data_IF_910624339196
#
_entry.id   IF_910624339196
#
_cell.length_a   1.000
_cell.length_b   1.000
_cell.length_c   1.000
_cell.angle_alpha   90.00
_cell.angle_beta   90.00
_cell.angle_gamma   90.00
#
_symmetry.space_group_name_H-M   'P 1'
#
loop_
_entity.id
_entity.type
_entity.pdbx_description
1 polymer ?
#
# COMPACT_ATOMS: atom_id res chain seq x y z
N UNK A 1 4.98 2.80 19.25
CA UNK A 1 4.75 1.61 19.82
C UNK A 1 4.18 0.43 18.79
N UNK A 2 4.86 -0.33 18.58
CA UNK A 2 4.53 -1.36 17.19
C UNK A 2 2.93 -1.83 17.68
N UNK A 3 1.95 -1.68 16.64
CA UNK A 3 0.74 -2.28 16.79
C UNK A 3 0.37 -3.03 15.73
N UNK A 4 -0.18 -4.45 16.66
CA UNK A 4 -0.43 -5.70 15.86
C UNK A 4 -1.76 -5.49 16.33
N UNK A 5 -2.70 -6.00 15.48
CA UNK A 5 -4.35 -6.03 15.20
C UNK A 5 -5.11 -4.71 15.42
N UNK A 6 -6.04 -5.17 14.67
CA UNK A 6 -6.86 -3.94 14.67
C UNK A 6 -7.72 -4.08 13.55
N UNK A 7 -7.36 -4.47 12.44
CA UNK A 7 -8.15 -5.25 11.50
C UNK A 7 -9.05 -6.32 11.96
N UNK A 8 -8.88 -6.83 13.44
CA UNK A 8 -10.15 -7.82 13.82
C UNK A 8 -10.29 -9.17 12.94
N UNK A 9 -8.91 -9.39 12.31
CA UNK A 9 -8.82 -10.54 11.29
C UNK A 9 -9.49 -10.51 10.05
N UNK A 10 -9.96 -9.35 9.80
CA UNK A 10 -10.24 -9.13 8.31
C UNK A 10 -9.24 -8.37 7.38
N UNK A 11 -9.10 -8.78 5.93
CA UNK A 11 -8.19 -8.02 5.32
C UNK A 11 -9.13 -7.07 4.22
N UNK A 12 -8.99 -5.94 3.96
CA UNK A 12 -9.63 -5.21 3.50
C UNK A 12 -10.80 -5.99 2.27
N UNK A 13 -11.99 -5.49 1.57
CA UNK A 13 -12.61 -6.16 0.96
C UNK A 13 -13.02 -5.11 0.12
N UNK A 14 -13.51 -5.43 -0.97
CA UNK A 14 -14.43 -4.14 -2.09
C UNK A 14 -15.56 -3.31 -1.29
N UNK A 15 -15.59 -2.40 -2.06
CA UNK A 15 -16.16 -1.72 -1.52
C UNK A 15 -16.39 -1.37 0.04
N UNK A 16 -15.08 -1.56 1.17
CA UNK A 16 -15.19 -1.49 2.61
C UNK A 16 -14.64 -0.15 2.58
N UNK A 17 -13.52 0.70 2.40
CA UNK A 17 -12.99 1.77 1.83
C UNK A 17 -13.55 2.62 1.46
N UNK A 18 -14.05 2.27 0.34
CA UNK A 18 -15.45 3.53 -0.17
C UNK A 18 -16.56 3.53 0.50
N UNK A 19 -17.11 2.83 1.56
CA UNK A 19 -18.04 3.25 2.16
C UNK A 19 -17.79 4.10 4.04
N UNK A 20 -16.77 4.10 4.02
CA UNK A 20 -16.00 4.26 5.42
C UNK A 20 -15.67 5.41 5.26
N UNK A 21 -14.96 5.71 3.78
CA UNK A 21 -14.48 7.12 3.90
C UNK A 21 -15.54 8.41 3.22
N UNK A 22 -16.61 7.96 2.25
CA UNK A 22 -18.25 7.95 2.19
C UNK A 22 -18.93 8.85 3.60
N UNK A 23 -18.77 7.39 4.09
CA UNK A 23 -19.57 8.04 5.91
C UNK A 23 -18.44 8.95 6.82
N UNK A 24 -17.01 9.11 6.39
CA UNK A 24 -16.29 10.00 7.21
C UNK A 24 -16.44 11.62 6.91
N UNK A 25 -16.45 11.43 5.34
CA UNK A 25 -16.75 13.13 4.53
C UNK A 25 -18.16 13.46 4.68
N UNK A 26 -19.12 12.90 4.52
CA UNK A 26 -20.54 12.96 4.56
C UNK A 26 -20.93 13.55 5.73
N UNK A 27 -20.81 12.20 6.62
CA UNK A 27 -21.52 12.03 7.69
C UNK A 27 -20.83 11.56 8.81
N UNK A 28 -19.82 12.46 9.46
CA UNK A 28 -18.59 11.97 10.47
C UNK A 28 -18.60 11.39 11.49
N UNK A 29 -19.72 11.93 12.14
CA UNK A 29 -20.60 11.50 13.46
C UNK A 29 -21.44 9.88 13.86
N UNK A 30 -21.71 9.42 12.08
CA UNK A 30 -22.35 8.18 12.03
C UNK A 30 -20.85 6.97 12.32
N UNK A 31 -19.82 7.71 11.97
CA UNK A 31 -18.55 6.58 12.62
C UNK A 31 -18.03 6.39 13.48
N UNK A 32 -18.91 6.80 14.60
CA UNK A 32 -19.15 6.43 16.27
C UNK A 32 -20.15 6.61 16.96
N UNK A 33 -20.84 6.02 15.77
CA UNK A 33 -22.60 6.02 16.00
C UNK A 33 -22.72 4.51 16.11
N UNK A 34 -23.66 4.17 17.92
CA UNK A 34 -24.15 2.60 17.90
C UNK A 34 -24.52 1.66 17.04
N UNK A 35 -24.96 2.04 15.85
CA UNK A 35 -25.27 1.67 14.69
C UNK A 35 -24.89 1.80 13.85
N UNK A 36 -23.56 2.09 13.71
CA UNK A 36 -22.65 2.32 12.22
C UNK A 36 -21.88 1.37 11.73
N UNK A 37 -22.06 -0.24 12.45
CA UNK A 37 -22.36 -1.20 11.59
C UNK A 37 -23.48 -1.74 10.39
N UNK A 38 -24.86 -0.90 11.23
CA UNK A 38 -26.09 -0.90 9.65
C UNK A 38 -25.72 0.48 8.86
N UNK A 39 -25.32 1.80 9.42
CA UNK A 39 -24.90 2.43 8.14
C UNK A 39 -23.58 2.11 7.15
N UNK A 40 -22.82 1.41 8.01
CA UNK A 40 -22.04 0.84 6.70
C UNK A 40 -21.81 -0.71 6.31
N UNK A 41 -23.39 -1.10 5.95
CA UNK A 41 -24.24 -2.58 5.55
C UNK A 41 -23.05 -3.70 6.09
N UNK A 42 -22.63 -3.81 7.35
CA UNK A 42 -21.43 -4.78 7.50
C UNK A 42 -21.95 -4.99 9.11
N UNK A 43 -20.97 -6.22 9.46
CA UNK A 43 -21.01 -6.91 10.83
C UNK A 43 -20.16 -5.59 11.55
N UNK A 44 -20.46 -5.81 12.99
CA UNK A 44 -19.95 -5.14 13.89
C UNK A 44 -18.14 -5.22 13.95
N UNK A 45 -17.73 -6.27 13.86
CA UNK A 45 -16.08 -6.11 13.69
C UNK A 45 -15.16 -6.14 12.68
N UNK A 46 -16.47 -6.11 11.52
CA UNK A 46 -15.89 -5.27 10.21
C UNK A 46 -16.34 -3.78 10.07
N UNK A 47 -16.94 -3.16 10.72
CA UNK A 47 -16.92 -1.51 10.93
C UNK A 47 -15.66 -1.52 11.80
N UNK A 48 -15.45 -2.37 12.67
CA UNK A 48 -14.22 -1.73 13.47
C UNK A 48 -13.02 -1.61 12.75
N UNK A 49 -12.70 -2.91 11.79
CA UNK A 49 -11.79 -3.43 10.67
C UNK A 49 -12.11 -2.15 9.34
N UNK A 50 -12.90 -1.38 9.09
CA UNK A 50 -13.03 -0.69 8.47
C UNK A 50 -12.05 0.59 8.87
N UNK A 51 -12.84 0.89 10.02
CA UNK A 51 -12.17 2.69 9.99
C UNK A 51 -10.44 2.27 10.76
N UNK A 52 -10.13 1.15 11.03
CA UNK A 52 -8.70 0.80 11.26
C UNK A 52 -7.73 0.44 9.97
N UNK A 53 -8.39 0.05 8.74
CA UNK A 53 -7.75 0.29 7.43
C UNK A 53 -7.89 1.87 6.90
N UNK A 54 -8.94 2.51 7.12
CA UNK A 54 -8.80 4.42 6.46
C UNK A 54 -7.44 4.50 7.15
N UNK A 55 -7.20 4.65 8.95
CA UNK A 55 -6.50 5.14 9.57
C UNK A 55 -5.28 4.43 8.73
N UNK A 56 -4.82 3.62 8.73
CA UNK A 56 -3.54 2.82 8.34
C UNK A 56 -3.42 3.39 6.87
N UNK A 57 -4.27 2.98 6.01
CA UNK A 57 -3.89 3.52 4.52
C UNK A 57 -3.97 4.77 4.34
N UNK A 58 -4.08 5.76 5.62
CA UNK A 58 -3.60 7.33 5.29
C UNK A 58 -4.60 7.31 4.98
N UNK A 59 -5.82 7.29 4.48
CA UNK A 59 -7.21 8.04 4.04
C UNK A 59 -8.14 8.57 5.23
N UNK A 60 -7.58 8.40 6.17
CA UNK A 60 -7.90 9.37 7.43
C UNK A 60 -7.26 9.37 9.00
N UNK A 61 -6.74 10.25 9.49
CA UNK A 61 -5.97 10.41 11.05
C UNK A 61 -6.54 10.77 12.04
N UNK A 62 -6.12 10.31 12.98
CA UNK A 62 -6.51 11.08 14.18
C UNK A 62 -5.85 12.43 14.82
N UNK A 63 -5.90 13.30 15.71
CA UNK A 63 -5.11 14.15 16.42
C UNK A 63 -5.09 13.94 17.80
N UNK A 64 -4.57 12.14 17.88
CA UNK A 64 -4.29 11.91 19.58
C UNK A 64 -5.39 10.65 19.20
N UNK A 65 -5.24 10.20 20.68
CA UNK A 65 -5.39 8.95 20.92
C UNK A 65 -7.23 8.55 21.20
N UNK A 66 -7.97 9.78 21.19
CA UNK A 66 -9.14 9.99 21.50
C UNK A 66 -10.18 11.43 20.54
N UNK A 67 -9.09 11.70 19.70
CA UNK A 67 -9.73 12.35 18.73
C UNK A 67 -10.56 11.62 18.01
N UNK A 68 -11.58 12.00 16.91
CA UNK A 68 -12.35 11.65 15.81
C UNK A 68 -11.39 11.05 14.64
N UNK A 69 -11.81 10.57 13.79
CA UNK A 69 -11.03 10.27 12.70
C UNK A 69 -11.35 11.33 11.98
N UNK A 70 -10.44 12.33 11.17
CA UNK A 70 -10.70 13.53 10.22
C UNK A 70 -9.90 12.77 8.89
N UNK A 71 -10.97 13.05 7.77
CA UNK A 71 -10.18 12.78 6.42
C UNK A 71 -8.93 13.25 6.21
N UNK A 72 -7.69 12.86 5.50
CA UNK A 72 -6.95 13.59 4.90
C UNK A 72 -6.98 14.05 3.84
N UNK A 73 -5.74 14.92 2.93
CA UNK A 73 -5.77 15.13 1.69
C UNK A 73 -5.87 14.14 0.57
N UNK A 74 -5.11 13.06 1.02
CA UNK A 74 -4.92 12.16 0.36
C UNK A 74 -6.64 11.34 -0.06
N UNK A 75 -7.01 11.25 1.63
CA UNK A 75 -8.71 10.58 1.33
C UNK A 75 -9.35 11.26 0.39
N UNK A 76 -9.46 12.90 0.91
CA UNK A 76 -10.43 13.80 0.40
C UNK A 76 -10.22 13.84 -1.64
N UNK A 77 -8.54 13.79 -1.85
CA UNK A 77 -8.24 13.54 -3.45
C UNK A 77 -9.58 12.46 -4.35
N UNK A 78 -8.71 10.77 -3.79
CA UNK A 78 -9.07 10.00 -3.65
C UNK A 78 -10.91 9.86 -3.70
N UNK A 79 -11.89 10.22 -2.85
CA UNK A 79 -13.25 10.51 -2.69
C UNK A 79 -13.19 11.09 -3.87
N UNK A 80 -12.94 12.55 -4.80
CA UNK A 80 -13.02 13.05 -5.42
C UNK A 80 -12.50 13.01 -6.84
N UNK A 81 -11.86 12.02 -6.81
CA UNK A 81 -11.11 11.73 -8.27
C UNK A 81 -11.35 9.96 -8.73
N UNK A 82 -11.45 9.24 -7.83
CA UNK A 82 -11.59 7.97 -7.56
C UNK A 82 -12.33 7.38 -6.69
N UNK A 83 -13.61 7.90 -6.56
CA UNK A 83 -14.58 7.82 -5.19
C UNK A 83 -14.51 5.96 -5.16
N UNK A 84 -15.36 5.28 -5.89
CA UNK A 84 -15.41 4.10 -6.08
C UNK A 84 -14.16 2.93 -6.00
N UNK A 85 -12.82 3.37 -6.14
CA UNK A 85 -11.46 2.53 -5.66
C UNK A 85 -11.24 1.79 -6.56
N UNK A 86 -11.46 1.97 -8.01
CA UNK A 86 -11.44 1.70 -9.70
C UNK A 86 -10.01 1.80 -10.16
N UNK A 87 -9.12 2.61 -10.09
CA UNK A 87 -8.25 2.56 -10.60
C UNK A 87 -6.79 1.84 -9.23
N UNK A 88 -6.28 1.22 -10.28
CA UNK A 88 -5.12 0.42 -9.70
C UNK A 88 -4.30 1.40 -8.75
N UNK A 89 -4.08 2.31 -9.34
CA UNK A 89 -2.95 3.50 -9.05
C UNK A 89 -3.64 4.08 -7.19
N UNK A 90 -4.82 3.99 -6.90
CA UNK A 90 -5.22 4.49 -5.31
C UNK A 90 -4.65 3.09 -4.91
N UNK A 91 -4.68 2.08 -5.52
CA UNK A 91 -4.27 0.67 -4.66
C UNK A 91 -2.86 0.50 -4.47
N UNK A 92 -2.30 1.02 -5.58
CA UNK A 92 -0.59 1.22 -5.15
C UNK A 92 -0.30 2.35 -4.26
N UNK A 93 -0.97 3.38 -4.35
CA UNK A 93 -0.56 4.84 -2.90
C UNK A 93 -1.11 3.84 -1.80
N UNK A 94 -2.39 3.33 -1.08
CA UNK A 94 -2.26 2.70 -0.47
C UNK A 94 -1.53 1.89 0.51
N UNK A 95 -1.11 1.08 -0.32
CA UNK A 95 -0.05 -0.12 -0.36
C UNK A 95 1.06 0.92 -0.07
N UNK A 96 1.41 1.41 -1.02
CA UNK A 96 2.91 2.72 -0.16
C UNK A 96 2.61 2.91 1.23
N UNK A 97 1.68 3.30 1.34
CA UNK A 97 1.34 4.21 2.96
C UNK A 97 1.57 3.02 3.54
N UNK A 98 0.62 1.63 3.55
CA UNK A 98 1.45 0.47 4.43
C UNK A 98 2.66 -0.12 4.64
N UNK A 99 2.98 0.09 3.89
CA UNK A 99 4.64 -0.24 3.33
C UNK A 99 5.72 0.56 4.29
N UNK A 100 5.18 2.13 4.27
CA UNK A 100 5.64 3.11 4.90
C UNK A 100 5.27 3.70 6.51
N UNK A 101 4.18 2.85 6.89
CA UNK A 101 3.57 3.13 8.21
C UNK A 101 3.99 2.84 9.25
N UNK A 102 5.25 2.07 9.36
CA UNK A 102 6.12 1.91 10.85
C UNK A 102 5.23 1.30 11.51
N UNK A 103 5.71 1.26 12.81
CA UNK A 103 4.83 0.79 14.05
C UNK A 103 3.36 0.71 13.97
N UNK A 104 2.63 2.19 12.76
CA UNK A 104 1.45 1.28 13.01
C UNK A 104 0.82 -0.01 12.43
N UNK A 105 1.70 -0.44 11.05
CA UNK A 105 0.58 -1.38 10.54
C UNK A 105 2.39 -2.38 10.32
N UNK A 106 2.86 -2.74 11.62
CA UNK A 106 4.27 -3.57 11.95
C UNK A 106 4.98 -4.81 11.02
N UNK A 107 3.25 -5.16 10.96
CA UNK A 107 3.86 -6.60 10.36
C UNK A 107 3.96 -6.48 8.66
N UNK A 108 2.93 -5.60 8.06
CA UNK A 108 3.06 -4.97 6.51
C UNK A 108 4.13 -4.69 6.31
N UNK A 109 4.80 -3.53 7.49
CA UNK A 109 6.24 -2.51 6.83
C UNK A 109 7.30 -3.51 7.57
N UNK A 110 7.18 -4.43 7.97
CA UNK A 110 8.36 -5.40 8.30
C UNK A 110 8.42 -6.59 6.93
N UNK A 111 7.46 -6.83 6.29
CA UNK A 111 7.24 -8.14 5.32
C UNK A 111 8.01 -7.33 4.02
N UNK A 112 7.20 -6.41 3.52
CA UNK A 112 7.91 -5.73 2.37
C UNK A 112 9.10 -4.99 2.32
N UNK A 113 9.71 -4.24 3.82
CA UNK A 113 10.60 -3.62 4.09
C UNK A 113 12.03 -4.94 4.66
N UNK A 114 11.82 -6.16 5.30
CA UNK A 114 12.81 -6.33 6.07
C UNK A 114 12.81 -8.48 5.36
N UNK A 115 11.37 -8.79 5.25
CA UNK A 115 11.26 -10.11 4.94
C UNK A 115 11.92 -10.43 3.90
N UNK A 116 12.85 -11.27 3.47
CA UNK A 116 13.53 -11.37 2.05
C UNK A 116 13.69 -12.32 1.74
N UNK A 117 12.73 -13.55 1.95
CA UNK A 117 12.29 -14.76 1.39
C UNK A 117 11.45 -14.77 0.78
N UNK A 118 11.95 -14.80 -1.10
CA UNK A 118 11.14 -15.32 -1.98
C UNK A 118 9.66 -16.45 -1.69
N UNK A 119 10.40 -17.32 -2.02
CA UNK A 119 9.57 -18.56 -1.34
C UNK A 119 9.66 -18.70 0.21
N UNK A 120 8.13 -19.22 0.10
CA UNK A 120 8.28 -19.22 2.17
C UNK A 120 7.01 -20.22 2.58
N UNK A 121 7.09 -20.72 3.50
CA UNK A 121 5.69 -21.16 4.50
C UNK A 121 5.45 -20.44 5.59
N UNK A 122 3.77 -20.44 5.95
CA UNK A 122 3.42 -19.54 6.55
C UNK A 122 4.25 -19.89 7.78
N UNK A 123 3.99 -21.07 8.05
CA UNK A 123 5.29 -21.15 9.85
C UNK A 123 6.49 -20.29 9.75
N UNK A 124 6.91 -20.33 9.18
CA UNK A 124 8.58 -19.65 8.45
C UNK A 124 8.44 -18.16 8.58
N UNK A 125 7.52 -17.45 7.76
CA UNK A 125 6.66 -15.99 8.08
C UNK A 125 6.92 -15.70 9.63
N UNK A 126 5.72 -16.74 10.09
CA UNK A 126 5.65 -16.30 11.76
C UNK A 126 6.65 -16.41 12.83
N UNK A 127 7.39 -17.49 12.60
CA UNK A 127 9.15 -17.24 13.38
C UNK A 127 9.51 -16.79 13.11
N UNK A 128 10.03 -16.13 11.64
CA UNK A 128 10.68 -14.42 11.59
C UNK A 128 10.61 -13.46 12.32
N UNK A 129 8.78 -13.31 12.17
CA UNK A 129 8.01 -11.76 12.18
C UNK A 129 8.48 -11.81 13.73
N UNK A 130 8.43 -13.11 14.49
CA UNK A 130 8.42 -13.04 15.90
C UNK A 130 9.83 -13.08 16.14
N UNK A 131 11.14 -13.69 15.78
CA UNK A 131 12.39 -13.36 16.45
C UNK A 131 12.61 -11.41 15.94
N UNK A 132 11.98 -10.90 14.80
CA UNK A 132 12.31 -9.81 14.65
C UNK A 132 11.75 -8.89 16.21
N UNK A 133 10.62 -9.14 16.22
CA UNK A 133 9.70 -8.70 17.42
C UNK A 133 10.64 -8.73 18.97
N UNK A 134 10.83 -10.19 18.80
CA UNK A 134 11.83 -9.95 20.16
C UNK A 134 13.24 -9.44 20.44
N UNK A 135 13.65 -9.23 19.45
CA UNK A 135 14.94 -8.18 19.37
C UNK A 135 14.64 -6.71 19.45
N UNK A 136 13.61 -6.38 19.49
CA UNK A 136 12.90 -4.87 19.53
C UNK A 136 11.97 -4.73 20.41
N UNK A 137 11.76 -5.65 21.50
CA UNK A 137 10.93 -5.27 22.11
C UNK A 137 11.04 -5.77 23.53
N UNK A 138 10.56 -5.20 24.86
CA UNK A 138 10.66 -6.13 26.33
C UNK A 138 9.49 -6.79 26.36
N UNK A 139 8.58 -6.33 25.80
CA UNK A 139 7.10 -6.98 25.93
C UNK A 139 7.14 -7.56 24.48
N UNK A 140 6.64 -8.69 23.99
CA UNK A 140 6.22 -9.45 23.01
C UNK A 140 4.70 -9.57 23.11
N UNK A 141 3.82 -9.80 22.31
CA UNK A 141 2.63 -9.97 21.26
C UNK A 141 2.32 -11.52 21.65
N UNK A 142 1.27 -11.70 21.91
CA UNK A 142 1.09 -13.12 22.03
C UNK A 142 1.03 -14.03 20.77
N UNK A 143 1.40 -15.40 20.87
CA UNK A 143 1.66 -16.16 19.50
C UNK A 143 0.38 -15.70 17.99
N UNK A 144 -0.87 -16.06 18.64
CA UNK A 144 -2.09 -15.74 18.10
C UNK A 144 -2.41 -14.75 17.77
N UNK A 145 -1.85 -13.51 18.34
CA UNK A 145 -1.94 -12.07 17.75
C UNK A 145 -0.63 -12.06 16.56
N UNK A 146 0.04 -12.73 16.77
CA UNK A 146 1.02 -12.44 15.36
C UNK A 146 0.51 -13.30 14.16
N UNK A 147 0.04 -14.92 14.95
CA UNK A 147 -0.54 -15.57 14.10
C UNK A 147 -1.88 -15.15 12.89
N UNK A 148 -2.24 -14.37 13.55
CA UNK A 148 -3.39 -13.59 12.78
C UNK A 148 -3.19 -12.22 12.02
N UNK A 149 -2.14 -11.20 12.21
CA UNK A 149 -1.79 -10.76 11.46
C UNK A 149 -0.87 -11.56 9.97
N UNK A 150 -0.06 -12.13 10.78
CA UNK A 150 0.39 -12.88 9.40
C UNK A 150 -0.63 -13.43 8.32
N UNK A 151 -1.62 -14.13 9.07
CA UNK A 151 -3.27 -14.59 8.45
C UNK A 151 -3.26 -13.24 7.46
N UNK A 152 -3.49 -12.31 7.74
CA UNK A 152 -4.32 -11.43 7.19
C UNK A 152 -3.21 -10.22 6.20
N UNK A 153 -1.99 -10.34 6.40
CA UNK A 153 -1.42 -10.13 5.76
C UNK A 153 -1.28 -11.02 4.35
N UNK A 154 -1.12 -11.68 3.93
CA UNK A 154 -1.02 -12.91 3.45
C UNK A 154 -2.53 -13.25 2.71
N UNK A 155 -3.39 -13.24 3.53
CA UNK A 155 -4.84 -13.02 2.92
C UNK A 155 -5.23 -11.63 1.82
N UNK A 156 -4.51 -10.64 2.23
CA UNK A 156 -4.64 -8.97 1.52
C UNK A 156 -3.97 -9.04 0.08
N UNK A 157 -2.73 -10.11 0.37
CA UNK A 157 -2.31 -10.06 -1.10
C UNK A 157 -1.94 -11.06 -2.21
N UNK A 158 -1.80 -12.60 -1.41
CA UNK A 158 -1.87 -13.63 -1.84
C UNK A 158 -3.05 -14.43 -3.00
N UNK A 159 -2.44 -14.56 -4.07
CA UNK A 159 -3.40 -15.41 -5.29
C UNK A 159 -3.28 -16.62 -4.83
N UNK A 160 -4.57 -17.18 -4.81
CA UNK A 160 -4.46 -18.65 -4.95
C UNK A 160 -4.18 -19.51 -6.03
N UNK A 161 -3.37 -20.67 -6.52
CA UNK A 161 -2.78 -21.08 -7.56
C UNK A 161 -3.11 -23.02 -7.06
N UNK A 162 -3.84 -23.33 -7.99
CA UNK A 162 -4.68 -23.07 -9.08
C UNK A 162 -5.87 -22.11 -8.61
N UNK A 163 -5.78 -21.21 -9.42
CA UNK A 163 -7.47 -20.09 -8.92
C UNK A 163 -8.16 -20.79 -8.36
N UNK A 164 -9.29 -20.99 -7.45
CA UNK A 164 -10.42 -21.26 -7.25
C UNK A 164 -11.60 -20.87 -8.30
N UNK A 165 -12.22 -21.74 -8.94
CA UNK A 165 -13.28 -21.13 -9.38
C UNK A 165 -15.02 -20.57 -8.85
N UNK A 166 -14.75 -19.93 -7.35
CA UNK A 166 -15.15 -18.94 -6.66
C UNK A 166 -16.52 -18.19 -7.50
N UNK A 167 -17.37 -18.45 -7.28
CA UNK A 167 -18.83 -17.45 -7.32
C UNK A 167 -17.81 -15.90 -7.31
N UNK A 168 -18.36 -15.35 -8.53
CA UNK A 168 -17.52 -13.70 -8.44
C UNK A 168 -18.02 -12.66 -7.30
N UNK A 169 -19.34 -13.37 -6.82
CA UNK A 169 -20.37 -12.95 -5.27
C UNK A 169 -19.39 -13.31 -3.87
N UNK A 170 -18.99 -14.35 -4.39
CA UNK A 170 -18.16 -15.33 -3.16
C UNK A 170 -16.73 -14.71 -3.12
N UNK A 171 -16.15 -13.85 -4.06
CA UNK A 171 -14.96 -13.94 -4.18
C UNK A 171 -14.75 -11.95 -3.03
N UNK A 172 -14.28 -12.56 -2.21
CA UNK A 172 -14.46 -11.55 -0.44
C UNK A 172 -12.50 -11.83 -0.75
N UNK A 173 -12.03 -11.34 -2.29
CA UNK A 173 -10.24 -11.00 -2.40
C UNK A 173 -10.42 -9.73 -2.16
N UNK A 174 -9.03 -9.52 -1.27
CA UNK A 174 -8.77 -7.92 -1.21
C UNK A 174 -8.19 -7.69 -2.44
N UNK A 175 -8.75 -6.35 -2.50
CA UNK A 175 -8.44 -5.58 -4.05
C UNK A 175 -6.54 -5.70 -4.18
N UNK A 176 -6.02 -5.74 -3.17
CA UNK A 176 -4.24 -5.74 -2.81
C UNK A 176 -3.49 -6.91 -4.03
N UNK A 177 -4.60 -7.87 -3.90
CA UNK A 177 -4.17 -8.95 -4.76
C UNK A 177 -4.42 -8.51 -6.04
N UNK A 178 -5.04 -7.67 -6.62
CA UNK A 178 -4.63 -7.02 -7.92
C UNK A 178 -2.92 -6.74 -8.60
N UNK A 179 -1.99 -5.75 -7.14
CA UNK A 179 -1.08 -5.50 -7.30
C UNK A 179 0.02 -6.53 -7.76
N UNK A 180 -0.34 -8.36 -7.82
CA UNK A 180 0.52 -8.97 -8.11
C UNK A 180 1.47 -9.31 -7.10
N UNK A 181 1.53 -8.95 -6.24
CA UNK A 181 3.10 -9.80 -5.15
C UNK A 181 3.20 -10.81 -4.30
N UNK A 182 1.88 -11.17 -4.04
CA UNK A 182 2.26 -12.71 -3.57
C UNK A 182 0.99 -13.94 -4.45
N UNK A 183 2.02 -14.62 -4.32
CA UNK A 183 0.77 -16.57 -4.68
C UNK A 183 1.01 -17.29 -3.39
N UNK A 184 -0.32 -17.95 -3.38
CA UNK A 184 -0.13 -19.15 -2.79
C UNK A 184 -0.48 -20.48 -3.51
N UNK A 185 0.28 -21.07 -3.58
CA UNK A 185 0.50 -22.69 -3.99
C UNK A 185 0.32 -23.52 -3.15
N UNK A 186 -1.55 -23.89 -3.46
CA UNK A 186 -2.66 -24.64 -2.71
C UNK A 186 -1.74 -26.25 -2.65
N UNK A 187 -1.53 -26.40 -3.90
CA UNK A 187 -0.89 -27.74 -4.01
C UNK A 187 0.78 -28.03 -2.75
N UNK A 188 1.30 -27.06 -2.80
CA UNK A 188 2.70 -27.02 -2.12
C UNK A 188 2.78 -26.42 -0.47
N UNK A 189 1.56 -26.08 -0.72
CA UNK A 189 1.42 -25.14 0.73
C UNK A 189 2.66 -23.62 0.30
N UNK A 190 3.58 -23.62 -0.41
CA UNK A 190 3.67 -22.23 -0.35
C UNK A 190 3.63 -21.15 -0.68
N UNK A 191 4.13 -20.09 -0.32
CA UNK A 191 4.04 -18.45 -0.78
C UNK A 191 4.94 -18.06 -1.61
N UNK A 192 4.88 -17.72 -2.73
CA UNK A 192 5.92 -16.97 -3.54
C UNK A 192 5.58 -15.54 -3.77
N UNK A 193 6.65 -14.33 -3.47
CA UNK A 193 7.15 -13.53 -3.62
C UNK A 193 7.38 -13.19 -5.01
N UNK A 194 6.43 -12.36 -5.60
CA UNK A 194 7.01 -11.85 -7.00
C UNK A 194 7.63 -10.28 -7.57
N UNK A 195 9.24 -10.90 -7.29
CA UNK A 195 9.85 -9.75 -7.74
C UNK A 195 9.85 -9.51 -9.05
N UNK A 196 9.48 -9.69 -9.88
CA UNK A 196 9.30 -9.07 -11.70
C UNK A 196 8.87 -8.10 -11.68
N UNK A 197 8.56 -7.95 -13.07
CA UNK A 197 8.11 -6.52 -13.87
C UNK A 197 6.46 -6.73 -13.02
N UNK A 198 5.99 -5.57 -13.13
CA UNK A 198 4.94 -5.44 -12.06
C UNK A 198 3.56 -4.19 -13.30
N UNK A 199 2.85 -3.41 -13.77
CA UNK A 199 1.86 -2.74 -14.52
C UNK A 199 1.81 -1.63 -13.17
N UNK A 200 2.74 -0.89 -13.02
CA UNK A 200 2.74 0.24 -11.79
C UNK A 200 2.78 1.66 -12.86
N UNK A 201 1.46 2.84 -12.29
CA UNK A 201 1.49 3.77 -13.37
C UNK A 201 2.80 5.03 -12.91
N UNK A 202 3.20 5.35 -13.91
CA UNK A 202 4.45 5.85 -13.36
C UNK A 202 4.68 7.14 -12.21
N UNK A 203 3.71 8.00 -12.33
CA UNK A 203 3.51 8.79 -11.01
C UNK A 203 3.23 8.22 -9.57
N UNK A 204 3.21 6.57 -9.86
CA UNK A 204 3.44 6.13 -8.22
C UNK A 204 4.82 5.73 -7.94
N UNK A 205 5.83 6.05 -8.62
CA UNK A 205 7.20 6.05 -9.05
C UNK A 205 7.54 6.97 -7.94
N UNK A 206 6.85 7.97 -8.35
CA UNK A 206 7.08 9.81 -7.80
C UNK A 206 6.41 9.80 -6.22
N UNK A 207 5.14 9.12 -6.07
CA UNK A 207 4.51 8.76 -4.74
C UNK A 207 5.55 8.31 -3.68
N UNK A 208 6.19 7.04 -4.19
CA UNK A 208 6.89 6.14 -3.51
C UNK A 208 8.10 6.61 -2.91
N UNK A 209 8.54 7.51 -3.79
CA UNK A 209 9.70 7.80 -3.89
C UNK A 209 9.67 9.57 -2.59
N UNK A 210 8.64 10.16 -2.82
CA UNK A 210 7.99 11.25 -1.91
C UNK A 210 8.25 10.58 -0.38
N UNK A 211 6.97 9.57 -0.54
CA UNK A 211 6.60 8.86 0.78
C UNK A 211 8.55 8.64 1.52
N UNK A 212 9.31 7.58 0.82
CA UNK A 212 10.57 7.19 1.27
C UNK A 212 11.66 8.29 2.14
N UNK A 213 11.56 9.29 0.46
CA UNK A 213 12.58 10.01 1.12
C UNK A 213 12.18 11.84 1.41
N UNK A 214 12.46 12.51 2.39
CA UNK A 214 11.96 14.05 2.46
C UNK A 214 12.35 14.55 1.68
N UNK A 215 13.91 14.71 1.10
CA UNK A 215 14.20 15.58 0.46
C UNK A 215 13.41 15.99 -0.73
N UNK A 216 12.69 14.72 -1.42
CA UNK A 216 11.86 14.89 -2.58
C UNK A 216 10.51 15.41 -2.41
N UNK A 217 10.79 15.71 -1.37
CA UNK A 217 8.73 16.85 -0.78
C UNK A 217 9.47 18.42 -0.37
N UNK A 218 10.87 18.49 0.01
CA UNK A 218 11.40 19.70 0.38
C UNK A 218 12.24 20.40 -0.45
N UNK A 219 12.13 21.77 -0.61
CA UNK A 219 12.78 22.18 -1.07
C UNK A 219 12.71 22.84 -2.78
N UNK A 220 13.57 23.39 -3.67
CA UNK A 220 13.31 23.79 -5.02
C UNK A 220 13.93 22.89 -5.78
N UNK A 221 13.46 22.87 -7.29
CA UNK A 221 13.54 22.04 -8.37
C UNK A 221 13.55 20.19 -8.15
N UNK A 222 14.76 19.91 -8.01
CA UNK A 222 14.93 18.32 -7.96
C UNK A 222 15.64 17.40 -7.17
N UNK A 223 15.61 16.36 -7.03
CA UNK A 223 15.79 15.53 -6.19
C UNK A 223 16.68 14.26 -6.65
N UNK A 224 17.81 13.91 -6.19
CA UNK A 224 18.91 12.84 -7.06
C UNK A 224 18.94 11.72 -6.36
N UNK A 225 18.74 10.38 -6.68
CA UNK A 225 18.83 9.60 -6.03
C UNK A 225 19.47 8.50 -6.61
N UNK A 226 20.38 7.63 -6.37
CA UNK A 226 20.65 6.39 -6.98
C UNK A 226 19.84 5.31 -7.13
N UNK A 227 19.62 4.61 -8.09
CA UNK A 227 18.84 3.15 -8.55
C UNK A 227 18.54 2.52 -7.49
N UNK A 228 20.07 2.46 -7.32
CA UNK A 228 20.70 1.19 -5.83
C UNK A 228 19.83 1.80 -4.64
N UNK A 229 19.91 2.89 -4.05
CA UNK A 229 19.60 3.38 -2.74
C UNK A 229 17.73 3.35 -2.73
N UNK A 230 16.93 3.53 -4.03
CA UNK A 230 15.24 3.56 -4.59
C UNK A 230 15.12 2.37 -4.07
N UNK A 231 15.84 1.10 -4.96
CA UNK A 231 15.70 0.10 -4.87
C UNK A 231 15.80 -0.46 -2.67
N UNK A 232 16.82 -0.55 -2.31
CA UNK A 232 16.96 -1.30 -0.81
C UNK A 232 16.71 -0.45 -0.14
N UNK A 233 16.30 1.30 0.42
CA UNK A 233 16.16 1.66 1.19
C UNK A 233 14.59 1.22 1.74
N UNK A 234 14.11 1.25 3.24
CA UNK A 234 12.96 1.16 3.56
C UNK A 234 12.46 2.01 3.25
N UNK A 235 11.14 1.38 3.03
CA UNK A 235 10.25 2.70 2.41
C UNK A 235 9.88 3.20 0.99
N UNK A 236 11.40 2.55 0.08
CA UNK A 236 11.61 3.04 -1.18
C UNK A 236 10.42 2.20 -1.84
N UNK A 237 11.27 2.64 -3.51
CA UNK A 237 9.95 2.14 -4.66
C UNK A 237 10.35 0.58 -4.36
N UNK A 238 11.82 0.16 -4.42
CA UNK A 238 12.06 -1.14 -4.59
C UNK A 238 11.32 -2.54 -3.93
N UNK A 239 11.44 -2.10 -2.39
CA UNK A 239 10.49 -2.23 -1.33
C UNK A 239 8.82 -2.53 -1.05
N UNK A 240 8.44 -1.67 -1.83
CA UNK A 240 6.90 -1.30 -2.24
C UNK A 240 6.36 -1.71 -2.97
N UNK A 241 6.95 -1.69 -3.97
CA UNK A 241 6.62 -2.20 -5.60
C UNK A 241 7.24 -3.68 -5.43
N UNK A 242 7.63 -4.25 -4.58
CA UNK A 242 8.72 -5.79 -4.98
C UNK A 242 9.77 -6.09 -5.95
N UNK A 243 10.37 -4.61 -6.25
CA UNK A 243 11.34 -4.95 -7.99
C UNK A 243 12.50 -4.82 -7.32
N UNK A 244 13.78 -6.20 -8.40
CA UNK A 244 14.69 -5.77 -8.17
C UNK A 244 15.66 -4.45 -8.96
N UNK A 245 16.35 -3.99 -8.26
CA UNK A 245 17.11 -2.83 -9.36
C UNK A 245 17.14 -2.91 -10.84
N UNK A 246 16.60 -3.92 -11.69
CA UNK A 246 16.69 -3.92 -12.90
C UNK A 246 15.45 -3.42 -12.91
N UNK A 247 14.48 -4.08 -12.59
CA UNK A 247 13.14 -3.65 -12.84
C UNK A 247 12.48 -2.53 -12.71
N UNK A 248 13.00 -1.79 -11.70
CA UNK A 248 13.17 -0.67 -10.93
C UNK A 248 13.97 0.37 -12.58
N UNK A 249 14.95 0.06 -12.28
CA UNK A 249 15.44 1.00 -13.38
C UNK A 249 14.13 0.56 -14.85
N UNK A 250 13.88 -0.22 -15.41
CA UNK A 250 12.83 -0.44 -16.04
C UNK A 250 11.73 0.44 -16.08
N UNK A 251 10.85 0.86 -14.81
CA UNK A 251 10.56 1.35 -14.46
C UNK A 251 10.07 2.45 -14.75
N UNK A 252 11.76 3.16 -14.45
CA UNK A 252 12.07 4.64 -14.42
C UNK A 252 12.31 5.01 -15.70
N UNK A 253 12.90 4.32 -16.66
CA UNK A 253 13.13 4.54 -17.90
C UNK A 253 11.26 4.75 -18.93
N UNK A 254 10.25 4.06 -18.52
CA UNK A 254 9.33 3.96 -18.95
C UNK A 254 8.38 5.52 -17.94
N UNK A 255 8.61 6.07 -16.89
CA UNK A 255 8.33 7.14 -16.39
C UNK A 255 8.88 8.37 -17.11
N UNK A 256 10.16 8.21 -17.53
CA UNK A 256 11.01 9.28 -18.12
C UNK A 256 10.38 9.03 -19.87
N UNK A 257 9.66 8.34 -20.74
CA UNK A 257 9.74 8.49 -21.67
C UNK A 257 8.06 8.57 -21.91
N UNK A 258 7.02 8.51 -20.60
CA UNK A 258 5.90 8.91 -20.66
C UNK A 258 5.29 9.95 -20.12
N UNK A 259 6.47 10.67 -19.66
CA UNK A 259 6.40 11.72 -18.27
C UNK A 259 6.39 13.22 -19.09
N UNK A 260 5.56 14.13 -20.03
CA UNK A 260 5.67 15.06 -20.78
C UNK A 260 6.73 16.36 -20.23
N UNK A 261 6.20 16.77 -18.96
CA UNK A 261 6.68 17.57 -17.77
C UNK A 261 7.95 17.21 -17.14
N UNK A 262 8.69 15.83 -17.86
CA UNK A 262 9.92 15.50 -16.86
C UNK A 262 10.51 15.84 -15.60
N UNK A 263 9.14 15.23 -14.76
CA UNK A 263 9.51 15.14 -13.71
C UNK A 263 9.98 13.66 -13.04
N UNK A 264 10.10 13.11 -13.57
CA UNK A 264 11.22 11.71 -13.73
C UNK A 264 12.28 11.67 -14.55
N UNK A 265 13.51 11.70 -14.44
CA UNK A 265 14.67 11.19 -15.80
C UNK A 265 15.69 10.22 -14.83
N UNK A 266 16.16 10.22 -15.99
CA UNK A 266 17.58 9.17 -15.64
C UNK A 266 18.29 9.93 -15.92
N UNK A 267 19.38 9.82 -14.85
CA UNK A 267 20.69 10.33 -15.41
C UNK A 267 21.74 9.47 -14.96
N UNK A 268 22.86 9.84 -15.58
CA UNK A 268 24.33 9.06 -15.59
C UNK A 268 24.59 7.70 -15.97
N UNK A 269 25.68 7.31 -15.80
CA UNK A 269 26.33 5.84 -16.68
C UNK A 269 25.79 4.75 -16.01
N UNK A 270 25.96 3.41 -16.65
CA UNK A 270 25.96 1.88 -16.19
C UNK A 270 25.34 1.89 -14.67
N UNK A 271 26.92 1.06 -13.87
CA UNK A 271 26.55 1.46 -12.22
C UNK A 271 25.92 2.45 -11.56
N UNK A 272 26.18 3.66 -12.00
CA UNK A 272 25.99 4.60 -11.24
C UNK A 272 24.69 5.59 -11.65
N UNK A 273 23.82 5.08 -12.16
CA UNK A 273 22.50 5.66 -12.75
C UNK A 273 21.59 6.40 -11.30
N UNK A 274 21.11 7.47 -11.82
CA UNK A 274 20.61 8.16 -10.75
C UNK A 274 18.75 8.71 -11.34
N UNK A 275 18.12 8.69 -10.63
CA UNK A 275 16.68 9.07 -10.58
C UNK A 275 16.86 10.45 -10.52
N UNK A 276 16.56 11.05 -11.23
CA UNK A 276 16.26 13.09 -11.04
C UNK A 276 14.74 12.82 -10.86
N UNK A 277 14.13 13.43 -9.65
CA UNK A 277 12.47 13.50 -9.69
C UNK A 277 12.53 14.81 -9.27
N UNK A 278 11.53 15.57 -9.46
CA UNK A 278 10.73 16.33 -9.29
C UNK A 278 10.25 16.77 -7.57
N UNK A 279 10.63 17.76 -6.70
CA UNK A 279 10.07 17.54 -5.54
C UNK A 279 8.73 18.16 -5.57
N UNK A 280 7.47 17.03 -4.92
CA UNK A 280 6.61 17.09 -4.72
C UNK A 280 5.61 16.26 -3.55
N UNK A 281 4.85 16.62 -3.01
CA UNK A 281 3.84 16.08 -2.35
C UNK A 281 3.45 14.67 -2.64
N UNK A 282 3.81 13.33 -1.69
CA UNK A 282 2.91 12.17 -2.43
C UNK A 282 1.61 12.38 -3.24
N UNK A 283 0.78 13.11 -2.65
CA UNK A 283 -0.50 13.40 -2.86
C UNK A 283 -0.82 14.02 -4.26
N UNK A 284 0.75 15.07 -4.36
CA UNK A 284 0.73 15.64 -6.08
C UNK A 284 1.31 14.69 -6.96
N UNK A 285 1.79 13.85 -6.45
CA UNK A 285 1.94 12.73 -7.48
C UNK A 285 0.67 11.95 -8.36
N UNK A 286 0.07 11.67 -7.27
CA UNK A 286 -1.67 11.10 -6.96
C UNK A 286 -2.65 11.65 -8.18
N UNK A 287 -2.54 12.99 -7.73
CA UNK A 287 -2.83 14.44 -8.84
C UNK A 287 -2.81 13.85 -9.67
N UNK A 288 -1.89 14.53 -10.14
CA UNK A 288 -1.14 13.97 -11.38
C UNK A 288 -1.72 12.65 -12.33
N UNK A 289 -1.51 11.54 -12.06
CA UNK A 289 -1.90 10.62 -12.21
C UNK A 289 -3.48 10.57 -12.75
N UNK A 290 -4.28 11.23 -11.60
CA UNK A 290 -5.67 11.18 -12.29
C UNK A 290 -5.86 12.42 -13.05
N UNK A 291 -5.33 13.13 -13.21
CA UNK A 291 -5.47 14.37 -14.61
C UNK A 291 -5.03 13.65 -15.47
N UNK A 292 -3.93 12.48 -15.75
CA UNK A 292 -3.32 12.19 -16.86
C UNK A 292 -4.28 11.02 -17.19
N UNK A 293 -5.31 10.35 -16.51
CA UNK A 293 -5.74 9.72 -17.08
C UNK A 293 -7.05 10.29 -17.16
N UNK A 294 -7.78 11.40 -17.02
CA UNK A 294 -8.49 12.48 -17.30
C UNK A 294 -8.52 12.91 -18.59
N UNK A 295 -7.25 13.15 -18.84
CA UNK A 295 -6.83 13.65 -19.80
C UNK A 295 -7.12 12.74 -21.33
N UNK A 296 -6.49 11.17 -20.93
CA UNK A 296 -6.64 10.25 -21.57
C UNK A 296 -7.67 9.83 -22.45
N UNK A 297 -9.15 10.03 -21.18
CA UNK A 297 -10.08 9.62 -21.82
C UNK A 297 -10.89 10.70 -22.55
N UNK A 298 -10.47 11.69 -22.44
CA UNK A 298 -11.00 13.35 -23.05
C UNK A 298 -10.54 13.00 -24.54
N UNK A 299 -9.71 12.30 -24.61
CA UNK A 299 -8.44 12.87 -25.87
C UNK A 299 -8.59 11.14 -27.23
N UNK A 300 -9.13 10.20 -26.65
CA UNK A 300 -9.64 8.31 -27.13
C UNK A 300 -10.86 8.82 -27.70
N UNK A 301 -11.74 9.58 -28.23
CA UNK A 301 -12.56 9.60 -29.20
C UNK A 301 -12.33 10.03 -29.80
#
# INVERSE_FOLDING_TARGET
MMKFSGHETFAIREGWLHKGLKLLIEEPELLYDEYVADWLGVGKNMSRSIRHWLEVTGLAKREGRQAPLEETELGQLIYERDRYFIDIGTWWALHVNLVNAGDQVFTWSWFFNTFSHSRFERSMCINRLTRDVEKSRSRLPSENTIQRDVACLLQSYARDIPTENKDPEDALECPFVELGLLSYFRTSGYYQVHQGKKEIPTHLLGYALSMAFEEARTGQDTFDISVRMAATQEGGPGRAFVLTSEFLLSLVLQAEETNPNKDIQVDGLAGDRRIRIRRMQPVDWLRNHYDMILWRDQHAA
#
